data_IF_179393055299
#
_entry.id   IF_179393055299
#
_cell.length_a   1.000
_cell.length_b   1.000
_cell.length_c   1.000
_cell.angle_alpha   90.00
_cell.angle_beta   90.00
_cell.angle_gamma   90.00
#
_symmetry.space_group_name_H-M   'P 1'
#
loop_
_entity.id
_entity.type
_entity.pdbx_description
1 polymer ?
#
# COMPACT_ATOMS: atom_id res chain seq x y z
N UNK A 1 27.66 32.20 41.72
CA UNK A 1 25.94 31.85 41.60
C UNK A 1 25.81 32.89 39.94
N UNK A 2 25.92 33.75 39.79
CA UNK A 2 25.33 34.19 38.51
C UNK A 2 25.90 33.51 37.65
N UNK A 3 27.21 32.93 37.41
CA UNK A 3 27.65 32.29 36.00
C UNK A 3 26.70 30.48 35.87
N UNK A 4 26.37 30.12 37.29
CA UNK A 4 25.80 29.15 37.07
C UNK A 4 24.41 29.08 36.54
N UNK A 5 23.75 30.24 36.80
CA UNK A 5 22.31 30.37 36.24
C UNK A 5 22.29 30.37 34.74
N UNK A 6 23.59 31.61 34.08
CA UNK A 6 23.54 31.90 32.61
C UNK A 6 23.59 30.34 31.78
N UNK A 7 24.64 29.82 32.46
CA UNK A 7 25.01 28.23 32.10
C UNK A 7 23.01 27.22 31.33
N UNK A 8 22.62 28.02 32.72
CA UNK A 8 21.53 26.67 32.69
C UNK A 8 20.00 26.99 31.83
N UNK A 9 20.04 28.98 31.54
CA UNK A 9 19.71 29.28 30.60
C UNK A 9 19.87 29.11 29.17
N UNK A 10 21.08 29.11 28.75
CA UNK A 10 21.46 28.60 27.52
C UNK A 10 21.23 27.24 27.08
N UNK A 11 21.65 26.53 28.07
CA UNK A 11 21.16 24.71 27.95
C UNK A 11 19.48 24.52 27.45
N UNK A 12 18.57 25.69 28.24
CA UNK A 12 17.39 25.18 27.70
C UNK A 12 16.91 25.91 26.67
N UNK A 13 17.78 26.86 25.78
CA UNK A 13 17.41 27.25 24.83
C UNK A 13 17.48 26.59 23.31
N UNK A 14 18.58 25.25 23.60
CA UNK A 14 18.68 24.89 22.57
C UNK A 14 17.88 23.60 22.55
N UNK A 15 17.11 23.63 22.90
CA UNK A 15 15.98 22.32 22.82
C UNK A 15 14.97 22.60 22.01
N UNK A 16 15.12 24.21 21.68
CA UNK A 16 13.67 24.49 21.60
C UNK A 16 13.61 24.68 19.54
N UNK A 17 14.90 24.12 19.26
CA UNK A 17 14.94 24.46 17.64
C UNK A 17 15.08 23.25 16.78
N UNK A 18 14.18 22.53 17.27
CA UNK A 18 14.07 21.23 16.84
C UNK A 18 13.24 20.76 16.45
N UNK A 19 12.20 21.74 16.78
CA UNK A 19 10.47 21.34 16.47
C UNK A 19 9.72 21.63 15.17
N UNK A 20 10.41 21.84 13.87
CA UNK A 20 9.88 22.01 12.92
C UNK A 20 9.83 21.28 11.44
N UNK A 21 10.83 20.16 11.82
CA UNK A 21 11.18 19.02 10.65
C UNK A 21 10.29 17.37 11.61
N UNK A 22 9.59 17.34 10.43
CA UNK A 22 8.53 16.21 10.53
C UNK A 22 9.77 14.69 10.37
N UNK A 23 9.46 13.67 11.19
CA UNK A 23 10.18 12.83 11.44
C UNK A 23 9.67 11.52 9.90
N UNK A 24 10.85 10.74 9.78
CA UNK A 24 10.09 9.89 8.77
C UNK A 24 9.10 8.79 9.70
N UNK A 25 8.28 8.16 8.70
CA UNK A 25 7.52 7.09 9.38
C UNK A 25 7.70 6.30 8.32
N UNK A 26 7.79 5.15 9.20
CA UNK A 26 7.26 3.28 8.43
C UNK A 26 6.42 3.06 9.03
N UNK A 27 5.30 3.13 7.61
CA UNK A 27 3.79 2.82 7.76
C UNK A 27 3.50 1.00 7.67
N UNK A 28 2.38 0.82 8.28
CA UNK A 28 1.75 -0.35 8.98
C UNK A 28 0.44 -0.93 8.17
N UNK A 29 0.39 -0.95 6.45
CA UNK A 29 -1.51 -0.71 6.01
C UNK A 29 -1.47 -2.39 6.56
N UNK A 30 -2.57 -2.57 6.81
CA UNK A 30 -3.76 -3.36 6.94
C UNK A 30 -4.71 -3.36 5.82
N UNK A 31 -4.33 -4.20 3.90
CA UNK A 31 -4.85 -4.07 3.25
C UNK A 31 -5.90 -4.96 3.53
N UNK A 32 -7.58 -5.00 2.88
CA UNK A 32 -8.26 -5.64 3.06
C UNK A 32 -9.56 -5.86 2.03
N UNK A 33 -9.53 -6.88 1.36
CA UNK A 33 -10.91 -7.29 0.56
C UNK A 33 -12.13 -6.20 0.40
N UNK A 34 -12.89 -5.87 -0.05
CA UNK A 34 -14.12 -4.99 0.38
C UNK A 34 -14.98 -5.60 -0.52
N UNK A 35 -16.16 -6.13 -0.05
CA UNK A 35 -17.29 -6.33 -0.22
C UNK A 35 -17.32 -7.43 -0.73
N UNK A 36 -18.55 -8.37 -1.55
CA UNK A 36 -18.81 -9.74 -1.66
C UNK A 36 -17.91 -9.42 -2.89
N UNK A 37 -17.50 -11.07 -3.84
CA UNK A 37 -17.27 -11.02 -5.03
C UNK A 37 -18.29 -12.18 -5.50
N UNK A 38 -18.31 -12.59 -6.97
CA UNK A 38 -19.19 -13.58 -7.43
C UNK A 38 -18.35 -14.68 -7.96
N UNK A 39 -18.71 -15.64 -6.78
CA UNK A 39 -18.34 -16.86 -7.50
C UNK A 39 -18.64 -17.76 -8.42
N UNK A 40 -17.66 -17.96 -9.21
CA UNK A 40 -17.33 -18.77 -10.49
C UNK A 40 -16.97 -19.72 -10.27
N UNK A 41 -16.07 -20.42 -9.72
CA UNK A 41 -14.97 -21.24 -9.94
C UNK A 41 -15.37 -22.42 -9.21
N UNK A 42 -15.17 -23.70 -9.47
CA UNK A 42 -15.70 -25.01 -8.99
C UNK A 42 -14.37 -26.13 -8.35
N UNK A 43 -13.56 -24.87 -7.44
CA UNK A 43 -12.69 -25.71 -6.48
C UNK A 43 -11.15 -25.99 -7.17
N UNK A 44 -11.16 -25.51 -8.51
CA UNK A 44 -10.47 -26.25 -8.92
C UNK A 44 -9.04 -25.27 -8.01
N UNK A 45 -7.87 -25.88 -8.46
CA UNK A 45 -6.94 -24.93 -7.39
C UNK A 45 -6.14 -23.97 -8.37
N UNK A 46 -5.99 -23.01 -7.71
CA UNK A 46 -4.97 -21.54 -8.57
C UNK A 46 -3.87 -21.48 -7.70
N UNK A 47 -2.78 -21.32 -8.67
CA UNK A 47 -1.58 -20.90 -7.69
C UNK A 47 -1.46 -20.03 -8.01
N UNK A 48 -1.32 -19.03 -6.59
CA UNK A 48 -1.49 -16.80 -6.18
C UNK A 48 -0.26 -16.85 -6.06
N UNK A 49 0.40 -15.61 -6.66
CA UNK A 49 1.74 -14.83 -6.17
C UNK A 49 1.45 -13.68 -5.84
N UNK A 50 1.59 -13.27 -5.17
CA UNK A 50 2.33 -11.54 -4.81
C UNK A 50 3.25 -11.13 -5.16
N UNK A 51 3.55 -10.50 -5.51
CA UNK A 51 5.12 -9.77 -5.56
C UNK A 51 5.02 -8.68 -5.69
N UNK A 52 6.72 -7.41 -4.91
CA UNK A 52 6.35 -6.37 -4.95
C UNK A 52 7.02 -5.85 -6.37
N UNK A 53 6.57 -5.03 -7.00
CA UNK A 53 6.70 -4.47 -8.39
C UNK A 53 7.54 -3.46 -8.26
N UNK A 54 7.66 -2.49 -6.61
CA UNK A 54 8.33 -1.40 -6.54
C UNK A 54 9.91 -1.42 -6.76
N UNK A 55 10.38 0.19 -7.42
CA UNK A 55 11.57 0.31 -7.32
C UNK A 55 12.24 0.50 -6.02
N UNK A 56 11.72 0.61 -4.60
CA UNK A 56 11.87 0.57 -3.13
C UNK A 56 11.25 0.63 -2.82
N UNK A 57 11.16 0.59 -1.06
CA UNK A 57 10.25 1.22 0.19
C UNK A 57 9.48 2.49 -0.23
N UNK A 58 10.23 3.62 -0.47
CA UNK A 58 9.98 4.98 -0.47
C UNK A 58 8.46 5.58 -1.13
N UNK A 59 7.33 5.81 -0.81
CA UNK A 59 6.34 6.65 -0.81
C UNK A 59 6.10 7.82 -1.44
N UNK A 60 7.22 8.59 -0.90
CA UNK A 60 7.20 9.84 -1.07
C UNK A 60 7.52 10.74 0.50
N UNK A 61 7.32 11.82 0.34
CA UNK A 61 7.57 12.38 1.54
C UNK A 61 5.97 12.95 2.49
N UNK A 62 6.03 13.73 3.29
CA UNK A 62 4.67 14.29 3.84
C UNK A 62 4.78 15.72 3.19
N UNK A 63 5.83 15.83 3.04
CA UNK A 63 5.81 17.80 2.68
C UNK A 63 6.27 18.61 3.44
N UNK A 64 6.25 20.05 3.39
CA UNK A 64 6.56 20.79 4.53
C UNK A 64 7.54 20.84 4.52
N UNK A 65 8.07 22.08 5.25
CA UNK A 65 9.42 22.80 5.22
C UNK A 65 11.12 22.09 4.94
N UNK A 66 10.87 20.76 5.62
CA UNK A 66 11.74 19.99 5.48
C UNK A 66 11.38 18.40 4.66
N UNK A 67 10.89 18.68 3.55
CA UNK A 67 10.51 17.53 2.77
C UNK A 67 11.22 16.20 3.23
N UNK A 68 12.48 16.34 2.72
CA UNK A 68 13.40 15.13 2.92
C UNK A 68 13.37 14.52 4.50
N UNK A 69 13.25 15.28 5.59
CA UNK A 69 13.06 14.57 6.63
C UNK A 69 11.81 13.85 7.00
N UNK A 70 10.87 13.74 6.19
CA UNK A 70 9.34 13.10 6.67
C UNK A 70 9.11 12.08 5.76
N UNK A 71 10.12 11.61 5.38
CA UNK A 71 10.08 10.33 4.05
C UNK A 71 8.82 9.33 4.59
N UNK A 72 8.05 8.31 3.83
CA UNK A 72 7.20 7.50 4.45
C UNK A 72 7.45 6.54 3.37
N UNK A 73 7.33 4.96 4.31
CA UNK A 73 7.97 3.78 3.73
C UNK A 73 7.07 3.06 3.94
N UNK A 74 7.22 1.81 3.61
CA UNK A 74 6.25 0.64 3.25
C UNK A 74 7.05 -0.46 2.49
N UNK A 75 7.68 -1.58 3.89
CA UNK A 75 8.25 -2.31 3.55
C UNK A 75 7.91 -3.63 2.73
N UNK A 76 8.60 -4.04 1.41
CA UNK A 76 8.12 -5.31 1.32
C UNK A 76 7.61 -6.90 2.03
N UNK A 77 8.35 -6.72 3.37
CA UNK A 77 8.29 -7.53 4.02
C UNK A 77 7.53 -7.58 5.01
N UNK A 78 6.64 -6.43 5.40
CA UNK A 78 5.24 -6.56 6.22
C UNK A 78 4.27 -6.29 4.77
N UNK A 79 4.37 -5.59 3.57
CA UNK A 79 3.16 -5.05 3.23
C UNK A 79 2.68 -6.55 2.00
N UNK A 80 3.96 -7.44 1.74
CA UNK A 80 3.52 -8.58 0.79
C UNK A 80 2.69 -9.58 1.32
N UNK A 81 3.36 -9.87 2.78
CA UNK A 81 2.38 -11.41 3.23
C UNK A 81 0.64 -10.63 3.23
N UNK A 82 0.50 -9.48 3.26
CA UNK A 82 -0.72 -9.35 3.67
C UNK A 82 -1.45 -9.37 2.35
N UNK A 83 -0.96 -8.84 1.36
CA UNK A 83 -1.39 -8.84 0.48
C UNK A 83 -1.68 -10.43 -0.18
N UNK A 84 -0.65 -11.29 -0.07
CA UNK A 84 -1.21 -12.59 -0.01
C UNK A 84 -2.10 -13.29 0.71
N UNK A 85 -1.97 -13.00 1.64
CA UNK A 85 -3.28 -13.80 2.25
C UNK A 85 -5.06 -13.03 2.05
N UNK A 86 -5.12 -11.73 1.51
CA UNK A 86 -6.02 -11.38 1.07
C UNK A 86 -6.40 -11.15 -0.85
N UNK A 87 -5.45 -11.44 -1.25
CA UNK A 87 -5.56 -12.34 -2.74
C UNK A 87 -6.02 -13.90 -2.59
N UNK A 88 -5.38 -14.51 -1.77
CA UNK A 88 -6.06 -15.89 -1.77
C UNK A 88 -7.45 -16.12 -1.09
N UNK A 89 -7.87 -15.07 0.13
CA UNK A 89 -8.93 -15.17 0.24
C UNK A 89 -9.69 -14.57 -0.63
N UNK A 90 -9.46 -13.64 -1.39
CA UNK A 90 -10.39 -13.46 -3.03
C UNK A 90 -10.62 -14.41 -3.35
N UNK A 91 -9.31 -15.10 -4.07
CA UNK A 91 -9.79 -16.76 -4.97
C UNK A 91 -10.54 -17.62 -4.48
N UNK A 92 -10.41 -17.52 -2.77
CA UNK A 92 -11.44 -18.65 -2.04
C UNK A 92 -12.81 -18.01 -2.35
N UNK A 93 -12.97 -16.75 -2.57
CA UNK A 93 -14.11 -16.21 -2.68
C UNK A 93 -14.87 -16.53 -4.09
N UNK A 94 -13.89 -16.41 -4.76
CA UNK A 94 -14.38 -16.42 -6.20
C UNK A 94 -14.67 -18.00 -6.92
N UNK A 95 -14.06 -19.07 -5.82
CA UNK A 95 -15.07 -20.61 -6.07
C UNK A 95 -13.81 -21.09 -6.29
N UNK A 96 -12.28 -20.91 -5.89
CA UNK A 96 -11.23 -21.44 -6.43
C UNK A 96 -10.46 -21.99 -4.91
N UNK A 97 -9.14 -22.79 -5.17
CA UNK A 97 -9.02 -23.30 -4.13
C UNK A 97 -7.47 -22.92 -4.24
N UNK A 98 -6.84 -21.71 -3.23
CA UNK A 98 -5.32 -21.28 -4.04
C UNK A 98 -4.74 -22.27 -2.84
N UNK A 99 -3.18 -22.44 -3.76
CA UNK A 99 -2.16 -23.41 -3.95
C UNK A 99 -0.94 -22.64 -4.34
N UNK A 100 -0.34 -23.19 -3.58
CA UNK A 100 1.34 -22.86 -3.77
C UNK A 100 1.87 -23.53 -4.71
N UNK A 101 1.43 -24.65 -5.17
CA UNK A 101 2.12 -25.14 -6.58
C UNK A 101 1.80 -26.32 -7.15
N UNK A 102 0.35 -26.45 -7.44
CA UNK A 102 -0.64 -26.91 -8.09
C UNK A 102 0.26 -27.30 -9.43
N UNK A 103 -0.03 -28.55 -9.82
CA UNK A 103 0.84 -28.67 -11.43
C UNK A 103 -0.43 -28.47 -12.29
N UNK A 104 -0.19 -27.79 -13.34
CA UNK A 104 -0.46 -27.58 -14.29
C UNK A 104 -2.21 -26.61 -14.05
N UNK A 105 -2.04 -25.80 -12.78
CA UNK A 105 -3.06 -25.22 -12.45
C UNK A 105 -2.99 -24.06 -13.00
N UNK A 106 -3.86 -22.87 -12.83
CA UNK A 106 -4.06 -21.87 -13.36
C UNK A 106 -3.13 -20.85 -12.51
N UNK A 107 -2.38 -19.45 -12.75
CA UNK A 107 -1.31 -18.96 -12.22
C UNK A 107 -2.30 -17.31 -12.21
N UNK A 108 -2.31 -17.01 -11.30
CA UNK A 108 -2.45 -15.45 -11.03
C UNK A 108 -1.36 -14.63 -10.01
N UNK A 109 -0.26 -14.47 -11.04
CA UNK A 109 0.28 -13.20 -10.20
C UNK A 109 0.18 -11.33 -10.23
N UNK A 110 0.02 -11.01 -8.91
CA UNK A 110 -0.35 -10.06 -8.73
C UNK A 110 0.79 -8.76 -8.41
N UNK A 111 0.71 -8.00 -8.93
CA UNK A 111 2.28 -7.35 -8.69
C UNK A 111 1.72 -6.12 -7.99
N UNK A 112 2.56 -5.09 -7.07
CA UNK A 112 2.27 -4.20 -6.33
C UNK A 112 2.83 -3.37 -7.59
N UNK A 113 2.70 -2.90 -8.74
CA UNK A 113 3.30 -2.01 -9.35
C UNK A 113 3.96 -0.41 -9.14
N UNK A 114 2.81 -0.05 -7.77
CA UNK A 114 3.01 1.58 -7.80
C UNK A 114 2.27 1.40 -6.27
N UNK A 115 3.25 2.35 -5.73
CA UNK A 115 2.40 2.95 -4.13
C UNK A 115 2.79 4.59 -3.89
N UNK A 116 2.26 5.64 -3.89
CA UNK A 116 2.78 6.98 -3.91
C UNK A 116 2.16 7.32 -3.16
N UNK A 117 2.87 8.63 -1.89
CA UNK A 117 2.10 9.57 -1.10
C UNK A 117 2.49 10.73 -1.80
N UNK A 118 2.28 11.81 -2.21
CA UNK A 118 2.15 13.16 -3.05
C UNK A 118 1.80 13.88 -2.19
N UNK A 119 2.09 15.25 -1.44
CA UNK A 119 1.69 16.08 -0.62
C UNK A 119 2.55 17.46 -1.43
N UNK A 120 1.74 18.67 -1.33
CA UNK A 120 2.34 19.64 -2.34
C UNK A 120 3.09 20.30 -1.74
N UNK A 121 4.58 20.57 -2.64
CA UNK A 121 5.32 21.12 -2.28
C UNK A 121 5.75 23.01 -1.82
N UNK A 122 4.83 23.36 -1.72
CA UNK A 122 4.72 24.71 -1.90
C UNK A 122 4.00 24.51 -0.59
N UNK A 123 4.87 25.68 0.29
CA UNK A 123 4.39 26.11 1.96
C UNK A 123 5.03 25.33 2.89
N UNK A 124 4.87 25.81 4.02
CA UNK A 124 4.81 25.45 5.62
C UNK A 124 4.39 24.01 6.45
N UNK A 125 3.17 23.77 5.44
CA UNK A 125 1.78 23.19 6.41
C UNK A 125 1.74 21.82 5.58
N UNK A 126 1.92 21.26 6.33
CA UNK A 126 1.32 19.43 5.76
C UNK A 126 -0.17 20.16 5.37
N UNK A 127 -1.06 19.99 4.41
CA UNK A 127 -2.10 20.16 3.96
C UNK A 127 -2.93 19.24 3.37
N UNK A 128 -2.17 18.56 2.97
CA UNK A 128 -2.84 17.62 1.81
C UNK A 128 -2.27 16.66 1.02
N UNK A 129 -2.59 15.46 1.00
CA UNK A 129 -2.56 14.04 0.25
C UNK A 129 -2.26 13.87 -0.44
N UNK A 130 -2.02 13.29 -1.69
CA UNK A 130 -2.87 12.13 -2.59
C UNK A 130 -2.12 11.03 -2.70
N UNK A 131 -2.57 9.96 -2.57
CA UNK A 131 -2.47 8.71 -2.54
C UNK A 131 -2.66 7.63 -3.24
N UNK A 132 -1.54 7.04 -3.91
CA UNK A 132 -2.44 6.05 -4.90
C UNK A 132 -1.58 5.14 -5.17
N UNK A 133 -2.58 3.31 -5.26
CA UNK A 133 -1.75 2.41 -5.36
C UNK A 133 -2.65 1.79 -6.78
N UNK A 134 -1.39 1.29 -7.72
CA UNK A 134 -1.92 0.29 -8.56
C UNK A 134 -1.49 -1.25 -8.70
N UNK A 135 -1.88 -2.19 -9.06
CA UNK A 135 -1.52 -3.38 -9.33
C UNK A 135 -1.69 -4.11 -10.45
N UNK A 136 -0.74 -4.86 -10.74
CA UNK A 136 -1.10 -5.23 -12.27
C UNK A 136 -1.16 -6.66 -11.82
N UNK A 137 -2.14 -7.44 -12.67
CA UNK A 137 -2.38 -8.74 -12.46
C UNK A 137 -2.25 -9.82 -13.48
N UNK A 138 -1.36 -10.94 -13.60
CA UNK A 138 -1.20 -11.23 -14.63
C UNK A 138 -1.88 -12.75 -14.18
N UNK A 139 -2.70 -13.39 -15.19
CA UNK A 139 -3.54 -14.56 -15.21
C UNK A 139 -3.13 -15.43 -16.43
N UNK A 140 -2.82 -16.62 -15.95
CA UNK A 140 -2.69 -17.16 -16.98
C UNK A 140 -3.19 -19.15 -16.92
N UNK A 141 -3.70 -19.58 -17.75
CA UNK A 141 -3.80 -20.90 -18.00
C UNK A 141 -3.65 -21.86 -19.12
N UNK A 142 -4.13 -22.95 -19.19
CA UNK A 142 -3.09 -24.02 -20.26
C UNK A 142 -3.14 -23.01 -21.87
N UNK A 143 -5.05 -22.35 -22.38
CA UNK A 143 -4.89 -21.41 -23.23
C UNK A 143 -4.70 -19.93 -23.67
N UNK A 144 -4.62 -19.58 -22.39
CA UNK A 144 -4.87 -18.26 -22.15
C UNK A 144 -4.14 -17.21 -21.17
N UNK A 145 -3.98 -16.43 -21.98
CA UNK A 145 -3.55 -15.06 -20.78
C UNK A 145 -3.91 -14.48 -20.64
N UNK A 146 -4.07 -13.63 -19.18
CA UNK A 146 -4.73 -11.97 -19.54
C UNK A 146 -3.73 -11.20 -18.58
N UNK A 147 -3.99 -9.65 -19.14
CA UNK A 147 -3.06 -8.67 -17.75
C UNK A 147 -3.88 -7.49 -17.82
N UNK A 148 -3.72 -7.26 -16.48
CA UNK A 148 -4.96 -6.09 -16.32
C UNK A 148 -4.22 -4.85 -14.90
N UNK A 149 -4.21 -3.99 -15.54
CA UNK A 149 -3.71 -2.89 -14.23
C UNK A 149 -4.78 -2.33 -13.72
N UNK A 150 -5.13 -2.07 -12.11
CA UNK A 150 -6.26 -1.40 -11.66
C UNK A 150 -5.28 -0.94 -10.52
N UNK A 151 -6.08 0.53 -10.36
CA UNK A 151 -5.71 1.64 -9.51
C UNK A 151 -6.72 1.99 -8.41
N UNK A 152 -6.27 2.54 -7.55
CA UNK A 152 -7.45 3.36 -6.99
C UNK A 152 -6.41 4.20 -5.87
N UNK A 153 -6.50 6.11 -5.94
CA UNK A 153 -6.14 7.11 -5.64
C UNK A 153 -7.17 7.38 -4.56
N UNK A 154 -6.77 8.50 -3.71
CA UNK A 154 -7.52 8.95 -2.60
C UNK A 154 -7.11 10.30 -2.70
N UNK A 155 -7.59 11.41 -2.02
CA UNK A 155 -7.23 12.83 -1.71
C UNK A 155 -7.64 13.56 -0.28
N UNK A 156 -6.60 13.40 0.66
CA UNK A 156 -6.83 13.60 1.86
C UNK A 156 -6.65 15.04 2.18
N UNK A 157 -7.67 15.89 2.95
CA UNK A 157 -6.81 17.27 3.40
C UNK A 157 -6.67 16.86 4.59
N UNK A 158 -5.88 17.76 5.34
CA UNK A 158 -5.86 17.61 6.92
C UNK A 158 -5.55 19.38 7.41
N UNK A 159 -5.77 19.64 8.73
CA UNK A 159 -5.60 20.32 9.49
C UNK A 159 -4.48 20.40 10.50
N UNK A 160 -4.12 19.31 10.35
CA UNK A 160 -2.71 19.52 10.54
C UNK A 160 -1.84 18.26 9.87
N UNK A 161 -0.19 18.38 10.07
CA UNK A 161 -0.04 16.71 9.72
C UNK A 161 -0.26 15.38 10.34
N UNK A 162 -0.57 14.75 9.45
CA UNK A 162 -1.16 13.26 9.66
C UNK A 162 0.37 12.41 10.63
N UNK A 163 -0.49 11.75 11.59
CA UNK A 163 0.57 11.14 12.03
C UNK A 163 0.35 9.53 11.61
N UNK A 164 1.41 8.45 12.01
CA UNK A 164 1.65 7.72 11.29
C UNK A 164 0.78 6.25 10.98
N UNK A 165 -0.35 6.47 12.33
CA UNK A 165 -1.36 5.59 12.55
C UNK A 165 -2.42 6.23 11.36
N UNK A 166 -3.03 7.62 11.25
CA UNK A 166 -3.67 8.16 10.16
C UNK A 166 -2.94 7.86 8.86
N UNK A 167 -1.11 7.41 8.74
CA UNK A 167 -0.86 7.56 7.14
C UNK A 167 -1.02 6.41 7.14
N UNK A 168 -0.89 5.24 8.20
CA UNK A 168 -0.85 3.75 7.47
C UNK A 168 -2.54 3.27 7.19
N UNK A 169 -3.50 4.03 7.67
CA UNK A 169 -5.00 3.85 7.62
C UNK A 169 -5.45 4.30 6.06
N UNK A 170 -5.01 5.49 5.81
CA UNK A 170 -5.09 6.43 4.36
C UNK A 170 -4.46 5.40 3.23
N UNK A 171 -3.01 4.78 3.64
CA UNK A 171 -1.98 4.14 2.32
C UNK A 171 -3.34 2.26 2.81
N UNK A 172 -3.75 2.02 4.00
CA UNK A 172 -4.46 0.51 3.87
C UNK A 172 -5.37 1.01 2.72
N UNK A 173 -6.55 2.10 3.00
CA UNK A 173 -7.90 2.56 2.41
C UNK A 173 -7.41 1.68 0.70
N UNK A 174 -6.49 2.81 0.28
CA UNK A 174 -5.91 2.64 -1.04
C UNK A 174 -5.71 1.29 -1.81
N UNK A 175 -4.83 0.91 -1.04
CA UNK A 175 -4.77 -0.58 -1.71
C UNK A 175 -5.66 -1.61 -1.62
N UNK A 176 -6.55 -1.12 -0.47
CA UNK A 176 -7.88 -2.05 -0.59
C UNK A 176 -8.78 -1.78 -1.54
N UNK A 177 -9.09 -0.60 -1.51
CA UNK A 177 -9.90 -0.31 -3.05
C UNK A 177 -8.99 -0.89 -4.40
N UNK A 178 -7.99 -0.89 -4.69
CA UNK A 178 -6.94 -1.06 -5.74
C UNK A 178 -7.08 -3.01 -6.11
N UNK A 179 -6.74 -3.63 -4.42
CA UNK A 179 -6.79 -5.15 -4.78
C UNK A 179 -8.26 -5.37 -5.19
N UNK A 180 -9.08 -4.59 -4.18
CA UNK A 180 -10.40 -4.79 -4.44
C UNK A 180 -10.97 -5.35 -6.02
N UNK A 181 -10.60 -3.77 -6.59
CA UNK A 181 -10.61 -3.73 -8.06
C UNK A 181 -10.59 -5.38 -8.99
N UNK A 182 -9.15 -5.51 -8.32
CA UNK A 182 -8.71 -6.67 -9.65
C UNK A 182 -9.71 -7.89 -9.51
N UNK A 183 -9.88 -8.20 -8.10
CA UNK A 183 -10.87 -8.99 -7.87
C UNK A 183 -12.44 -9.04 -8.17
N UNK A 184 -12.85 -7.74 -8.24
CA UNK A 184 -14.17 -7.28 -9.22
C UNK A 184 -14.55 -7.81 -10.17
N UNK A 185 -13.04 -7.57 -11.23
CA UNK A 185 -13.15 -7.70 -13.18
C UNK A 185 -13.47 -9.40 -13.11
N UNK A 186 -14.45 -9.36 -13.82
CA UNK A 186 -15.18 -11.13 -14.30
C UNK A 186 -13.80 -11.86 -15.14
N UNK A 187 -12.91 -10.86 -15.81
CA UNK A 187 -12.02 -11.54 -16.53
C UNK A 187 -11.21 -12.12 -16.03
N UNK A 188 -10.91 -11.63 -14.40
CA UNK A 188 -9.44 -12.42 -13.77
C UNK A 188 -9.99 -13.83 -13.63
N UNK A 189 -11.69 -13.48 -13.25
CA UNK A 189 -11.77 -14.66 -12.31
C UNK A 189 -12.63 -15.80 -13.51
N UNK A 190 -12.92 -15.39 -14.78
CA UNK A 190 -12.82 -16.49 -15.74
C UNK A 190 -12.33 -16.86 -16.27
N UNK A 191 -10.98 -16.30 -16.65
CA UNK A 191 -9.76 -16.68 -17.23
C UNK A 191 -8.96 -17.79 -15.95
N UNK A 192 -8.92 -17.71 -15.00
CA UNK A 192 -9.18 -18.55 -13.82
C UNK A 192 -9.76 -20.08 -14.08
N UNK A 193 -10.90 -19.71 -14.37
CA UNK A 193 -11.95 -21.18 -14.73
C UNK A 193 -11.87 -21.68 -15.60
N UNK A 194 -10.92 -21.49 -17.02
CA UNK A 194 -11.38 -22.14 -18.32
C UNK A 194 -9.44 -22.62 -18.32
N UNK A 195 -10.01 -23.66 -18.59
CA UNK A 195 -8.66 -25.30 -18.83
C UNK A 195 -8.51 -25.54 -19.94
#
# INVERSE_FOLDING_TARGET
MLHRLLLSLMTASALVLGGCALSPQQLDPQPVLKGPLTAVGHGXPVVVKVVDGRPGPSLGTRGGLYADTSTLTVRSEDVVPKLQAQAETAVRLLGYTPSANAYNAPQLTLTLAELKYQSPKDGVYVTQADITATFRADVQNSSRRYTGRYGASLNQRFGMAPNQATNSKLVSEVLSDALTRVFKDPTIAQTLGQQ
#
